data_IF_002930215465
#
_entry.id   IF_002930215465
#
_cell.length_a   1.000
_cell.length_b   1.000
_cell.length_c   1.000
_cell.angle_alpha   90.00
_cell.angle_beta   90.00
_cell.angle_gamma   90.00
#
_symmetry.space_group_name_H-M   'P 1'
#
loop_
_entity.id
_entity.type
_entity.pdbx_description
1 polymer ?
#
# COMPACT_ATOMS: atom_id res chain seq x y z
N UNK A 1 -19.56 -24.97 7.02
CA UNK A 1 -18.92 -24.04 6.18
C UNK A 1 -17.74 -22.89 6.37
N UNK A 2 -16.91 -23.08 6.32
CA UNK A 2 -15.89 -22.28 6.93
C UNK A 2 -14.82 -22.01 5.83
N UNK A 3 -15.19 -22.01 4.70
CA UNK A 3 -14.27 -22.05 3.08
C UNK A 3 -14.48 -20.26 2.31
N UNK A 4 -14.63 -19.64 3.07
CA UNK A 4 -14.20 -17.90 2.86
C UNK A 4 -12.98 -17.30 3.48
N UNK A 5 -12.29 -17.57 4.75
CA UNK A 5 -11.90 -16.94 5.67
C UNK A 5 -10.59 -16.50 4.73
N UNK A 6 -9.57 -18.10 4.57
CA UNK A 6 -8.47 -18.27 4.08
C UNK A 6 -8.31 -17.35 2.46
N UNK A 7 -9.27 -17.86 1.89
CA UNK A 7 -9.52 -16.74 0.58
C UNK A 7 -9.71 -15.78 0.78
N UNK A 8 -10.06 -14.92 1.69
CA UNK A 8 -10.65 -13.74 2.10
C UNK A 8 -8.62 -12.84 2.09
N UNK A 9 -7.57 -13.64 3.25
CA UNK A 9 -6.87 -13.15 3.87
C UNK A 9 -5.43 -12.78 2.37
N UNK A 10 -5.78 -14.58 2.15
CA UNK A 10 -4.94 -14.83 0.51
C UNK A 10 -5.22 -13.56 -0.38
N UNK A 11 -6.61 -12.94 -0.82
CA UNK A 11 -6.98 -12.18 -1.68
C UNK A 11 -6.47 -10.36 -1.30
N UNK A 12 -6.50 -10.26 0.50
CA UNK A 12 -5.95 -9.17 0.82
C UNK A 12 -4.59 -8.90 0.72
N UNK A 13 -3.54 -10.19 1.13
CA UNK A 13 -2.51 -9.74 0.55
C UNK A 13 -1.89 -9.72 -1.02
N UNK A 14 -2.36 -10.62 -1.53
CA UNK A 14 -2.52 -10.27 -2.86
C UNK A 14 -3.23 -8.63 -3.69
N UNK A 15 -3.76 -8.20 -3.43
CA UNK A 15 -4.65 -6.74 -3.08
C UNK A 15 -3.14 -5.63 -2.42
N UNK A 16 -2.86 -6.52 -1.49
CA UNK A 16 -1.91 -5.35 -1.23
C UNK A 16 -0.68 -5.58 -2.15
N UNK A 17 -0.15 -6.48 -2.06
CA UNK A 17 1.52 -6.49 -3.11
C UNK A 17 0.32 -5.84 -4.22
N UNK A 18 -0.26 -5.99 -4.86
CA UNK A 18 -0.79 -5.42 -5.98
C UNK A 18 -0.58 -3.76 -5.82
N UNK A 19 -0.99 -3.19 -4.63
CA UNK A 19 -1.18 -1.93 -4.25
C UNK A 19 0.35 -1.41 -4.03
N UNK A 20 1.10 -1.95 -3.82
CA UNK A 20 2.59 -1.45 -3.26
C UNK A 20 3.51 -1.28 -5.06
N UNK A 21 2.81 -2.18 -5.59
CA UNK A 21 3.94 -2.91 -7.55
C UNK A 21 2.89 -1.60 -7.93
N UNK A 22 1.72 -0.92 -7.84
CA UNK A 22 1.37 -0.15 -8.83
C UNK A 22 2.16 1.50 -8.23
N UNK A 23 2.29 1.56 -6.37
CA UNK A 23 3.32 2.43 -6.07
C UNK A 23 4.54 2.20 -6.88
N UNK A 24 5.24 1.35 -6.92
CA UNK A 24 6.61 1.55 -7.30
C UNK A 24 6.76 2.47 -8.88
N UNK A 25 5.79 1.84 -9.69
CA UNK A 25 5.46 2.09 -11.19
C UNK A 25 5.23 3.25 -11.27
N UNK A 26 4.01 3.57 -10.54
CA UNK A 26 3.50 5.51 -10.49
C UNK A 26 4.86 6.75 -9.87
N UNK A 27 6.32 5.70 -8.93
CA UNK A 27 6.77 6.34 -8.51
C UNK A 27 7.92 6.34 -9.83
N UNK A 28 8.55 5.71 -10.08
CA UNK A 28 9.15 5.56 -12.09
C UNK A 28 8.47 6.48 -12.64
N UNK A 29 7.41 6.28 -13.36
CA UNK A 29 6.97 7.17 -13.93
C UNK A 29 6.59 8.94 -13.63
N UNK A 30 6.87 9.34 -12.32
CA UNK A 30 7.40 10.06 -11.24
C UNK A 30 8.86 11.04 -11.64
N UNK A 31 9.17 9.33 -11.10
CA UNK A 31 11.00 10.27 -11.86
C UNK A 31 11.64 10.29 -13.17
N UNK A 32 10.97 9.43 -14.34
CA UNK A 32 10.78 9.77 -15.72
C UNK A 32 10.23 11.20 -16.40
N UNK A 33 8.76 11.09 -15.54
CA UNK A 33 8.59 12.37 -16.11
C UNK A 33 9.62 13.83 -15.51
N UNK A 34 9.97 13.45 -14.46
CA UNK A 34 10.79 14.90 -13.92
C UNK A 34 11.90 14.73 -14.72
N UNK A 35 13.12 13.82 -14.88
CA UNK A 35 13.79 13.67 -15.84
C UNK A 35 13.83 14.17 -16.97
N UNK A 36 12.24 14.06 -18.07
CA UNK A 36 12.31 14.97 -18.99
C UNK A 36 12.21 16.36 -18.95
N UNK A 37 11.53 16.23 -17.79
CA UNK A 37 11.10 17.72 -17.55
C UNK A 37 12.29 18.82 -17.21
N UNK A 38 13.29 18.61 -16.80
CA UNK A 38 14.69 18.95 -16.08
C UNK A 38 15.55 19.64 -17.21
N UNK A 39 15.33 19.05 -18.39
CA UNK A 39 16.34 19.76 -19.59
C UNK A 39 14.96 21.44 -20.14
N UNK A 40 13.85 21.39 -20.00
CA UNK A 40 12.76 22.46 -20.35
C UNK A 40 12.56 23.42 -19.32
N UNK A 41 12.93 22.92 -18.08
CA UNK A 41 13.54 24.26 -17.33
C UNK A 41 14.32 24.94 -17.34
N UNK A 42 15.51 24.43 -17.93
CA UNK A 42 16.33 25.33 -18.24
C UNK A 42 15.92 26.13 -19.68
N UNK A 43 14.81 25.70 -20.40
CA UNK A 43 14.23 26.29 -21.86
C UNK A 43 13.42 27.22 -21.52
N UNK A 44 12.66 26.81 -20.55
CA UNK A 44 11.15 28.15 -19.65
C UNK A 44 11.60 28.52 -18.81
N UNK A 45 11.64 30.05 -19.35
CA UNK A 45 12.39 31.16 -18.67
C UNK A 45 10.95 32.15 -18.36
N UNK A 46 11.17 32.44 -17.31
CA UNK A 46 10.02 34.00 -16.70
C UNK A 46 8.92 32.94 -16.87
N UNK A 47 7.61 33.66 -16.52
CA UNK A 47 6.20 32.98 -15.98
C UNK A 47 5.62 31.41 -16.04
N UNK A 48 6.22 30.78 -17.23
CA UNK A 48 6.26 29.43 -17.51
C UNK A 48 6.93 28.45 -16.07
N UNK A 49 8.13 29.38 -15.54
CA UNK A 49 9.21 28.73 -15.14
C UNK A 49 8.16 28.33 -13.21
N UNK A 50 7.53 29.13 -12.80
CA UNK A 50 7.18 29.79 -12.19
C UNK A 50 5.38 28.38 -11.69
N UNK A 51 5.08 27.86 -13.25
CA UNK A 51 3.88 27.49 -13.21
C UNK A 51 4.41 25.79 -13.54
N UNK A 52 5.08 25.81 -13.64
CA UNK A 52 6.47 24.41 -13.51
C UNK A 52 6.71 24.06 -11.86
N UNK A 53 6.94 24.95 -11.75
CA UNK A 53 7.40 24.85 -10.10
C UNK A 53 5.91 24.39 -8.82
N UNK A 54 5.66 25.49 -9.31
CA UNK A 54 3.76 24.80 -8.93
C UNK A 54 3.23 23.51 -8.92
N UNK A 55 3.38 23.23 -10.34
CA UNK A 55 2.30 21.98 -10.53
C UNK A 55 4.11 20.61 -9.90
N UNK A 56 5.29 21.08 -10.15
CA UNK A 56 6.23 19.95 -9.21
C UNK A 56 5.69 19.87 -7.57
N UNK A 57 5.26 21.11 -7.42
CA UNK A 57 5.20 20.99 -5.93
C UNK A 57 3.66 20.34 -5.04
N UNK A 58 2.42 20.88 -6.20
CA UNK A 58 1.39 20.04 -6.15
C UNK A 58 1.86 18.47 -6.83
N UNK A 59 2.54 18.19 -7.37
CA UNK A 59 3.13 16.74 -8.19
C UNK A 59 3.72 16.25 -6.48
N UNK A 60 4.82 16.60 -6.06
CA UNK A 60 5.46 15.68 -5.06
C UNK A 60 4.24 15.63 -3.59
N UNK A 61 2.90 16.55 -3.36
CA UNK A 61 2.21 16.65 -2.70
C UNK A 61 1.58 15.07 -2.35
N UNK A 62 0.83 15.22 -4.11
CA UNK A 62 0.28 14.03 -4.81
C UNK A 62 0.84 12.90 -4.29
N UNK A 63 2.38 12.77 -4.85
CA UNK A 63 3.06 11.73 -4.56
C UNK A 63 3.13 10.88 -2.81
N UNK A 64 2.88 12.20 -2.46
CA UNK A 64 3.27 11.83 -0.41
C UNK A 64 1.85 11.40 -0.28
N UNK A 65 1.11 11.80 -0.83
CA UNK A 65 -0.41 11.68 -0.45
C UNK A 65 -0.82 10.23 -0.62
N UNK A 66 -0.19 9.25 -1.90
CA UNK A 66 -0.38 7.97 -2.78
C UNK A 66 0.17 7.37 -1.86
N UNK A 67 1.70 7.78 -1.28
CA UNK A 67 2.40 6.86 -0.40
C UNK A 67 1.93 6.88 1.00
N UNK A 68 1.82 7.69 1.22
CA UNK A 68 0.69 7.66 2.90
C UNK A 68 -0.42 6.55 2.73
N UNK A 69 -1.41 6.73 1.73
CA UNK A 69 -2.33 5.74 1.93
C UNK A 69 -1.88 4.71 1.46
N UNK A 70 -0.92 3.96 0.55
CA UNK A 70 -0.81 2.92 0.13
C UNK A 70 0.35 2.20 2.08
N UNK A 71 0.81 3.08 2.14
CA UNK A 71 1.18 2.53 3.62
C UNK A 71 0.06 2.07 4.39
N UNK A 72 -0.68 2.80 4.52
CA UNK A 72 -1.94 2.50 5.62
C UNK A 72 -2.69 1.33 5.58
N UNK A 73 -2.92 1.18 3.92
CA UNK A 73 -3.58 0.13 3.22
C UNK A 73 -2.55 -1.07 3.58
N UNK A 74 -1.13 -1.13 3.43
CA UNK A 74 -0.02 -2.32 4.08
C UNK A 74 -0.24 -2.64 5.35
N UNK A 75 0.07 -1.36 6.23
CA UNK A 75 -0.06 -1.37 7.31
C UNK A 75 -1.95 -2.21 8.41
N UNK A 76 -2.80 -1.70 7.29
CA UNK A 76 -4.32 -2.51 8.08
C UNK A 76 -4.71 -3.67 7.90
N UNK A 77 -3.28 -4.14 5.95
CA UNK A 77 -3.44 -5.48 5.85
C UNK A 77 -3.25 -6.67 6.59
N UNK A 78 -1.99 -5.92 7.15
CA UNK A 78 -0.82 -6.49 7.87
C UNK A 78 -1.32 -7.19 8.91
N UNK A 79 -1.81 -6.00 9.66
CA UNK A 79 -2.65 -6.19 11.57
C UNK A 79 -3.81 -6.84 11.00
N UNK A 80 -4.26 -6.70 10.12
CA UNK A 80 -6.02 -7.92 9.86
C UNK A 80 -5.30 -8.72 10.39
N UNK A 81 -4.22 -9.28 9.46
CA UNK A 81 -4.00 -10.38 8.80
C UNK A 81 -3.13 -11.49 10.14
N UNK A 82 -2.75 -10.64 10.72
CA UNK A 82 -2.10 -10.96 12.61
C UNK A 82 -2.44 -11.03 12.99
N UNK A 83 -3.57 -10.22 13.46
CA UNK A 83 -5.22 -10.39 14.18
C UNK A 83 -5.43 -11.89 14.03
N UNK A 84 -6.04 -12.09 12.71
CA UNK A 84 -6.48 -13.28 12.36
C UNK A 84 -5.59 -14.25 12.50
N UNK A 85 -4.55 -14.61 12.33
CA UNK A 85 -3.67 -15.81 12.65
C UNK A 85 -4.00 -15.87 14.27
N UNK A 86 -3.82 -14.99 15.12
CA UNK A 86 -3.80 -15.12 16.50
C UNK A 86 -5.36 -15.61 17.31
N UNK A 87 -6.56 -15.23 16.71
CA UNK A 87 -7.72 -16.13 16.59
C UNK A 87 -7.42 -17.10 16.19
N UNK A 88 -7.30 -17.90 14.78
CA UNK A 88 -7.23 -19.17 14.79
C UNK A 88 -6.38 -19.67 15.54
N UNK A 89 -5.32 -19.82 16.20
CA UNK A 89 -4.54 -20.14 17.36
C UNK A 89 -4.78 -20.28 18.88
N UNK A 90 -5.66 -19.38 18.78
CA UNK A 90 -6.40 -19.04 20.31
C UNK A 90 -7.90 -20.29 20.26
N UNK A 91 -8.71 -19.98 19.17
CA UNK A 91 -9.77 -21.04 18.95
C UNK A 91 -8.89 -22.46 18.67
N UNK A 92 -8.13 -23.13 18.29
CA UNK A 92 -7.66 -24.34 18.47
C UNK A 92 -6.74 -24.41 19.54
N UNK A 93 -5.82 -23.47 20.51
CA UNK A 93 -6.32 -24.05 21.74
C UNK A 93 -6.62 -24.12 22.72
N UNK A 94 -8.03 -23.31 22.43
CA UNK A 94 -8.89 -23.59 23.58
C UNK A 94 -10.24 -24.80 23.34
N UNK A 95 -10.17 -24.92 21.90
CA UNK A 95 -10.33 -26.56 21.63
C UNK A 95 -9.91 -27.86 22.02
N UNK A 96 -8.45 -27.65 21.91
CA UNK A 96 -8.02 -28.50 22.32
C UNK A 96 -7.64 -28.76 23.92
N UNK A 97 -8.16 -27.82 24.14
CA UNK A 97 -7.89 -27.41 25.92
C UNK A 97 -9.56 -27.91 26.32
N UNK A 98 -10.18 -28.06 25.68
CA UNK A 98 -11.60 -28.60 25.94
C UNK A 98 -11.70 -29.89 25.73
N UNK A 99 -10.97 -30.69 24.79
CA UNK A 99 -11.12 -31.63 24.39
C UNK A 99 -10.21 -33.13 25.46
N UNK A 100 -9.45 -32.11 26.04
CA UNK A 100 -8.03 -32.76 26.62
C UNK A 100 -9.00 -32.93 28.50
N UNK A 101 -9.78 -31.87 28.57
CA UNK A 101 -11.06 -32.01 29.84
C UNK A 101 -12.05 -32.79 29.79
N UNK A 102 -12.30 -33.38 28.21
CA UNK A 102 -13.66 -34.49 28.14
C UNK A 102 -12.36 -35.77 28.08
N UNK A 103 -11.74 -35.86 27.82
CA UNK A 103 -10.87 -37.32 28.17
C UNK A 103 -10.44 -37.66 29.15
#
# INVERSE_FOLDING_TARGET
MTQGFGTSVEEMQAAAKHVLSVNDTVQADLATLRARLAPLAGAWRGAAATEFANLMVRWDTDAKALNDALRGIGESIQGSGVSYQAQEDQHTSDMSAIRAALG
#
